data_IF_400900401781
#
_entry.id   IF_400900401781
#
_cell.length_a   1.000
_cell.length_b   1.000
_cell.length_c   1.000
_cell.angle_alpha   90.00
_cell.angle_beta   90.00
_cell.angle_gamma   90.00
#
_symmetry.space_group_name_H-M   'P 1'
#
loop_
_entity.id
_entity.type
_entity.pdbx_description
1 polymer ?
#
# COMPACT_ATOMS: atom_id res chain seq x y z
N UNK A 1 29.71 42.83 35.74
CA UNK A 1 28.15 42.44 35.95
C UNK A 1 27.77 42.11 34.84
N UNK A 2 27.25 41.02 33.92
CA UNK A 2 26.18 40.86 33.07
C UNK A 2 26.34 40.11 32.62
N UNK A 3 25.95 38.94 32.87
CA UNK A 3 25.74 37.46 32.45
C UNK A 3 24.79 37.67 31.21
N UNK A 4 25.04 37.24 29.86
CA UNK A 4 23.85 36.82 28.91
C UNK A 4 24.28 35.37 28.20
N UNK A 5 24.20 34.32 28.91
CA UNK A 5 23.72 33.04 28.29
C UNK A 5 24.23 32.66 26.80
N UNK A 6 25.19 31.94 26.50
CA UNK A 6 25.21 30.96 25.60
C UNK A 6 24.31 29.68 25.37
N UNK A 7 23.75 30.05 24.30
CA UNK A 7 22.38 28.83 24.11
C UNK A 7 22.75 27.28 23.82
N UNK A 8 22.80 26.60 25.23
CA UNK A 8 23.24 25.32 24.61
C UNK A 8 22.47 24.25 24.16
N UNK A 9 22.40 24.01 22.53
CA UNK A 9 21.57 23.15 22.53
C UNK A 9 21.47 21.83 22.87
N UNK A 10 20.11 21.22 23.22
CA UNK A 10 19.51 20.42 24.34
C UNK A 10 20.43 19.14 23.00
N UNK A 11 20.43 17.62 24.13
CA UNK A 11 20.85 16.78 23.64
C UNK A 11 19.91 15.94 22.75
N UNK A 12 18.85 16.41 22.25
CA UNK A 12 17.16 15.78 22.06
C UNK A 12 17.66 16.07 20.29
N UNK A 13 18.39 16.59 19.77
CA UNK A 13 18.82 16.35 18.37
C UNK A 13 19.92 15.31 17.69
N UNK A 14 20.11 14.70 18.54
CA UNK A 14 21.02 13.29 17.92
C UNK A 14 21.06 12.25 18.66
N UNK A 15 19.91 11.17 18.40
CA UNK A 15 19.79 9.92 18.33
C UNK A 15 18.30 9.58 17.87
N UNK A 16 17.95 9.01 16.69
CA UNK A 16 18.28 7.49 16.92
C UNK A 16 17.63 7.20 15.00
N UNK A 17 18.63 6.22 14.89
CA UNK A 17 18.41 5.29 13.70
C UNK A 17 17.89 4.10 14.26
N UNK A 18 16.26 4.62 14.76
CA UNK A 18 15.68 3.70 15.14
C UNK A 18 14.77 2.70 14.40
N UNK A 19 14.47 1.21 15.27
CA UNK A 19 13.83 0.08 13.99
C UNK A 19 12.32 0.96 13.58
N UNK A 20 11.73 0.26 12.92
CA UNK A 20 10.47 0.98 12.68
C UNK A 20 9.43 0.70 13.97
N UNK A 21 9.00 1.70 14.27
CA UNK A 21 7.91 2.04 15.19
C UNK A 21 6.81 0.37 14.86
N UNK A 22 6.36 -0.33 15.84
CA UNK A 22 5.71 -1.62 15.29
C UNK A 22 4.54 -1.51 14.48
N UNK A 23 3.88 -0.49 14.47
CA UNK A 23 2.89 0.01 13.36
C UNK A 23 3.17 0.32 12.16
N UNK A 24 4.48 0.87 12.08
CA UNK A 24 4.83 1.25 10.91
C UNK A 24 5.45 0.03 10.17
N UNK A 25 6.16 -1.21 10.79
CA UNK A 25 6.26 -2.01 10.23
C UNK A 25 5.08 -2.99 9.41
N UNK A 26 3.88 -3.17 10.53
CA UNK A 26 2.61 -3.40 10.32
C UNK A 26 1.92 -3.65 9.39
N UNK A 27 1.80 -1.66 8.93
CA UNK A 27 1.48 -1.39 7.94
C UNK A 27 1.94 -1.65 7.03
N UNK A 28 3.51 -1.43 6.19
CA UNK A 28 3.94 -2.34 5.60
C UNK A 28 4.41 -3.61 5.26
N UNK A 29 3.88 -4.31 6.39
CA UNK A 29 3.68 -5.68 6.11
C UNK A 29 2.29 -5.85 5.35
N UNK A 30 1.37 -5.21 5.73
CA UNK A 30 -0.03 -4.91 5.18
C UNK A 30 -0.23 -4.52 3.63
N UNK A 31 0.82 -3.05 3.47
CA UNK A 31 0.64 -3.21 1.98
C UNK A 31 1.75 -3.90 1.21
N UNK A 32 2.41 -4.99 1.44
CA UNK A 32 2.89 -6.08 0.99
C UNK A 32 2.52 -6.99 0.50
N UNK A 33 1.12 -7.58 1.32
CA UNK A 33 -0.13 -8.30 1.42
C UNK A 33 -0.95 -8.22 0.43
N UNK A 34 -0.73 -6.73 0.48
CA UNK A 34 -2.40 -6.27 -0.40
C UNK A 34 -1.92 -6.45 -2.21
N UNK A 35 -1.01 -5.52 -2.13
CA UNK A 35 0.02 -5.67 -3.62
C UNK A 35 0.10 -6.88 -3.98
N UNK A 36 0.77 -7.63 -2.87
CA UNK A 36 0.41 -9.47 -3.64
C UNK A 36 -0.75 -9.86 -4.44
N UNK A 37 -1.72 -9.29 -2.92
CA UNK A 37 -3.12 -9.78 -3.46
C UNK A 37 -3.83 -9.49 -4.92
N UNK A 38 -3.20 -8.07 -5.07
CA UNK A 38 -3.86 -7.56 -6.40
C UNK A 38 -2.86 -8.39 -7.94
N UNK A 39 -1.50 -8.29 -7.11
CA UNK A 39 -0.17 -8.92 -8.22
C UNK A 39 -1.25 -10.28 -8.63
N UNK A 40 -1.23 -11.14 -7.85
CA UNK A 40 -2.15 -12.44 -8.54
C UNK A 40 -3.51 -12.41 -8.95
N UNK A 41 -4.29 -11.45 -8.45
CA UNK A 41 -5.53 -11.31 -9.36
C UNK A 41 -5.02 -10.75 -10.73
N UNK A 42 -4.16 -9.64 -11.41
CA UNK A 42 -4.18 -9.22 -12.37
C UNK A 42 -3.16 -10.55 -13.22
N UNK A 43 -2.27 -11.30 -12.40
CA UNK A 43 -1.75 -12.46 -12.81
C UNK A 43 -2.41 -13.75 -13.68
N UNK A 44 -3.37 -13.53 -13.11
CA UNK A 44 -4.78 -14.84 -13.76
C UNK A 44 -5.76 -14.05 -14.89
N UNK A 45 -5.90 -12.35 -14.80
CA UNK A 45 -5.69 -12.22 -16.07
C UNK A 45 -7.58 -11.42 -15.77
N UNK A 46 -7.65 -11.04 -14.43
CA UNK A 46 -8.89 -11.00 -13.64
C UNK A 46 -8.31 -8.71 -13.38
N UNK A 47 -9.05 -8.22 -13.79
CA UNK A 47 -8.90 -6.65 -13.18
C UNK A 47 -10.27 -6.47 -12.40
N UNK A 48 -10.40 -5.90 -11.72
CA UNK A 48 -11.64 -5.74 -10.70
C UNK A 48 -12.53 -4.31 -11.15
N UNK A 49 -11.94 -3.52 -11.58
CA UNK A 49 -12.95 -2.27 -12.02
C UNK A 49 -13.22 -1.18 -11.47
N UNK A 50 -13.30 -1.67 -9.82
CA UNK A 50 -13.42 -0.94 -8.84
C UNK A 50 -12.45 -1.40 -7.72
N UNK A 51 -11.62 -1.47 -7.55
CA UNK A 51 -9.93 -1.77 -6.76
C UNK A 51 -10.01 -0.08 -5.40
N UNK A 52 -11.11 -0.76 -5.04
CA UNK A 52 -10.91 0.23 -3.81
C UNK A 52 -10.67 -0.56 -2.35
N UNK A 53 -10.20 0.29 -1.61
CA UNK A 53 -9.96 -0.43 0.07
C UNK A 53 -10.99 -0.65 0.66
N UNK A 54 -11.79 -0.32 0.30
CA UNK A 54 -13.23 -1.03 1.35
C UNK A 54 -13.77 -2.17 0.19
N UNK A 55 -12.73 -2.77 -0.86
CA UNK A 55 -13.42 -4.01 -1.69
C UNK A 55 -12.52 -5.09 -1.34
N UNK A 56 -11.68 -4.59 0.14
CA UNK A 56 -10.65 -5.66 0.72
C UNK A 56 -10.71 -5.98 2.18
N UNK A 57 -10.89 -7.21 2.37
CA UNK A 57 -10.83 -7.68 3.45
C UNK A 57 -9.89 -8.03 4.23
N UNK A 58 -9.81 -7.87 5.69
CA UNK A 58 -8.31 -8.29 6.11
C UNK A 58 -8.56 -9.80 7.12
N UNK A 59 -8.70 -10.95 6.99
CA UNK A 59 -9.06 -11.96 8.00
C UNK A 59 -7.68 -12.22 8.69
N UNK A 60 -8.18 -12.34 10.33
CA UNK A 60 -7.38 -12.52 10.83
C UNK A 60 -6.95 -13.97 10.84
N UNK A 61 -5.53 -14.07 11.13
CA UNK A 61 -5.09 -15.73 11.53
C UNK A 61 -5.89 -16.41 12.36
N UNK A 62 -6.00 -17.39 12.27
CA UNK A 62 -6.36 -18.71 12.61
C UNK A 62 -6.21 -18.73 14.09
N UNK A 63 -6.39 -19.15 15.34
CA UNK A 63 -5.98 -19.01 16.63
C UNK A 63 -4.79 -20.25 16.78
N UNK A 64 -4.62 -21.05 15.25
CA UNK A 64 -3.62 -22.23 15.63
C UNK A 64 -2.90 -21.82 15.30
N UNK A 65 -2.59 -20.63 14.85
CA UNK A 65 -1.12 -19.89 14.30
C UNK A 65 -0.29 -19.04 14.94
N UNK A 66 -0.63 -18.94 16.36
CA UNK A 66 -0.05 -18.05 17.45
C UNK A 66 1.43 -19.20 17.55
N UNK A 67 2.25 -18.06 16.90
CA UNK A 67 3.84 -18.26 17.15
C UNK A 67 4.29 -18.60 18.63
N UNK A 68 5.20 -19.61 18.46
CA UNK A 68 5.59 -20.21 19.29
C UNK A 68 6.87 -19.23 20.22
N UNK A 69 6.40 -17.76 20.38
CA UNK A 69 7.46 -16.79 20.91
C UNK A 69 6.82 -15.83 21.77
N UNK A 70 5.37 -15.79 21.93
CA UNK A 70 4.83 -14.95 23.19
C UNK A 70 4.31 -13.72 22.48
N UNK A 71 5.23 -13.28 21.20
CA UNK A 71 4.99 -11.72 20.33
C UNK A 71 2.86 -11.64 20.14
N UNK A 72 2.28 -10.62 20.88
CA UNK A 72 0.80 -10.27 20.29
C UNK A 72 0.93 -10.11 19.24
N UNK A 73 -0.18 -10.98 18.37
CA UNK A 73 -0.43 -10.95 17.08
C UNK A 73 -0.68 -9.69 16.87
N UNK A 74 0.06 -8.73 15.63
CA UNK A 74 -0.27 -7.44 14.88
C UNK A 74 -2.42 -7.55 14.44
N UNK A 75 -2.68 -6.37 15.05
CA UNK A 75 -4.34 -6.09 14.72
C UNK A 75 -4.51 -6.85 13.09
N UNK A 76 -3.23 -5.88 12.31
CA UNK A 76 -2.62 -6.06 10.92
C UNK A 76 -2.59 -7.21 10.41
N UNK A 77 -2.48 -8.30 11.04
CA UNK A 77 -1.59 -9.65 10.90
C UNK A 77 -3.09 -10.26 9.89
N UNK A 78 -2.92 -11.25 9.54
CA UNK A 78 -3.78 -12.12 8.57
C UNK A 78 -3.68 -12.28 6.78
N UNK A 79 -4.72 -12.43 6.06
CA UNK A 79 -4.50 -12.62 4.96
C UNK A 79 -5.55 -11.66 3.99
N UNK A 80 -5.48 -11.36 3.12
CA UNK A 80 -5.94 -10.57 2.18
C UNK A 80 -7.38 -10.91 1.07
N UNK A 81 -8.13 -10.47 1.28
CA UNK A 81 -9.22 -10.89 0.57
C UNK A 81 -9.93 -9.89 0.15
N UNK A 82 -9.87 -9.98 -1.89
CA UNK A 82 -10.59 -9.07 -2.62
C UNK A 82 -12.13 -9.40 -2.91
N UNK A 83 -12.54 -8.46 -2.64
CA UNK A 83 -14.09 -8.78 -2.54
C UNK A 83 -15.06 -7.89 -3.90
N UNK A 84 -16.49 -7.90 -4.12
CA UNK A 84 -16.87 -7.24 -5.12
C UNK A 84 -16.54 -7.22 -6.47
N UNK A 85 -16.56 -8.59 -7.10
CA UNK A 85 -16.36 -8.66 -8.55
C UNK A 85 -17.50 -8.10 -9.67
N UNK A 86 -18.57 -7.55 -9.29
CA UNK A 86 -19.67 -7.01 -9.92
C UNK A 86 -18.88 -6.26 -11.21
N UNK A 87 -17.92 -5.13 -11.06
CA UNK A 87 -17.50 -4.31 -12.46
C UNK A 87 -16.12 -5.11 -12.98
N UNK A 88 -15.86 -6.81 -12.60
CA UNK A 88 -14.85 -7.16 -12.93
C UNK A 88 -14.85 -8.12 -14.38
N UNK A 89 -13.46 -8.11 -15.16
CA UNK A 89 -13.33 -8.05 -16.11
C UNK A 89 -12.21 -9.28 -16.67
N UNK A 90 -12.35 -10.22 -17.31
CA UNK A 90 -11.16 -10.79 -17.86
C UNK A 90 -10.12 -10.13 -18.94
N UNK A 91 -9.30 -9.56 -18.86
CA UNK A 91 -8.42 -8.28 -19.42
C UNK A 91 -6.54 -8.79 -19.16
N UNK A 92 -5.94 -8.61 -20.66
CA UNK A 92 -4.59 -8.87 -20.41
C UNK A 92 -4.09 -7.37 -20.76
N UNK A 93 -4.71 -6.24 -20.62
CA UNK A 93 -4.57 -5.37 -21.07
C UNK A 93 -3.85 -4.83 -20.04
N UNK A 94 -2.45 -4.17 -20.17
CA UNK A 94 -1.92 -3.54 -19.10
C UNK A 94 -2.16 -2.06 -18.87
N UNK A 95 -2.99 -1.25 -19.75
CA UNK A 95 -4.09 0.09 -19.41
C UNK A 95 -4.88 -0.60 -18.37
N UNK A 96 -5.46 -1.39 -18.44
CA UNK A 96 -7.35 -1.83 -17.51
C UNK A 96 -6.60 -2.29 -15.85
N UNK A 97 -5.44 -3.11 -16.12
CA UNK A 97 -4.90 -3.19 -14.82
C UNK A 97 -4.39 -1.87 -14.51
N UNK A 98 -3.52 -1.14 -15.24
CA UNK A 98 -3.10 0.13 -14.44
C UNK A 98 -3.89 1.09 -13.93
N UNK A 99 -4.76 1.14 -14.71
CA UNK A 99 -6.10 2.07 -14.27
C UNK A 99 -6.90 0.94 -12.97
N UNK A 100 -6.98 -0.35 -12.81
CA UNK A 100 -7.49 -0.79 -11.63
C UNK A 100 -6.32 0.16 -10.14
N UNK A 101 -5.05 0.04 -10.00
CA UNK A 101 -4.11 0.40 -9.94
C UNK A 101 -4.32 1.52 -9.27
N UNK A 102 -4.34 2.51 -10.31
CA UNK A 102 -4.56 4.22 -10.16
C UNK A 102 -5.81 4.33 -9.41
N UNK A 103 -7.34 3.21 -9.20
CA UNK A 103 -8.04 3.63 -8.81
C UNK A 103 -8.10 3.08 -6.89
N UNK A 104 -7.26 2.01 -7.08
CA UNK A 104 -6.36 2.08 -5.32
C UNK A 104 -5.66 2.76 -4.87
N UNK A 105 -5.00 3.29 -5.58
CA UNK A 105 -4.11 4.68 -5.05
C UNK A 105 -4.83 5.94 -4.32
N UNK A 106 -5.96 6.19 -5.47
CA UNK A 106 -6.87 7.66 -5.33
C UNK A 106 -7.95 6.87 -4.17
N UNK A 107 -8.27 5.65 -3.72
CA UNK A 107 -8.71 5.36 -2.38
C UNK A 107 -8.37 5.55 -1.23
N UNK A 108 -6.98 5.36 -1.30
CA UNK A 108 -5.72 5.41 -0.24
C UNK A 108 -5.60 6.46 -0.17
N UNK A 109 -5.30 7.92 -0.78
CA UNK A 109 -4.88 9.17 -0.55
C UNK A 109 -6.65 9.79 -0.16
N UNK A 110 -7.45 9.15 -0.20
CA UNK A 110 -8.84 9.91 0.24
C UNK A 110 -8.71 9.14 1.30
N UNK A 111 -8.74 8.58 1.49
CA UNK A 111 -9.59 7.13 3.41
C UNK A 111 -8.63 7.35 3.99
N UNK A 112 -6.97 7.43 3.94
CA UNK A 112 -5.93 7.02 4.15
C UNK A 112 -4.76 7.81 4.22
N UNK A 113 -4.83 9.31 4.37
CA UNK A 113 -3.83 10.08 4.26
C UNK A 113 -2.38 9.48 4.33
N UNK A 114 -2.67 9.38 5.72
CA UNK A 114 -1.28 9.16 6.46
C UNK A 114 -0.33 7.26 6.12
N UNK A 115 -0.76 6.55 5.38
CA UNK A 115 -0.93 5.59 4.78
C UNK A 115 -0.18 5.32 3.27
N UNK A 116 -0.44 6.72 2.50
CA UNK A 116 -0.13 7.11 1.55
C UNK A 116 1.58 6.67 0.71
N UNK A 117 2.12 7.22 2.43
CA UNK A 117 4.33 6.81 1.66
C UNK A 117 4.34 5.25 2.18
N UNK A 118 3.09 4.60 2.09
CA UNK A 118 3.78 2.91 2.57
C UNK A 118 2.75 2.62 1.21
N UNK A 119 2.32 3.23 -0.14
CA UNK A 119 1.64 2.65 -1.13
C UNK A 119 2.85 2.39 -2.16
N UNK A 120 4.47 3.10 -2.03
CA UNK A 120 5.12 2.00 -3.19
C UNK A 120 5.40 0.81 -2.50
N UNK A 121 5.64 0.63 -1.00
CA UNK A 121 5.67 -1.24 -0.57
C UNK A 121 4.39 -1.60 -1.24
N UNK A 122 2.79 -1.33 -1.39
CA UNK A 122 2.30 -1.65 -1.89
C UNK A 122 2.99 -2.67 -3.65
N UNK A 123 3.41 -1.34 -4.42
CA UNK A 123 3.53 -1.26 -5.82
C UNK A 123 5.09 -1.96 -6.18
N UNK A 124 5.35 -2.40 -4.92
CA UNK A 124 6.63 -3.05 -5.04
C UNK A 124 6.53 -4.72 -5.07
N UNK A 125 5.61 -4.71 -4.06
CA UNK A 125 5.04 -5.93 -4.40
C UNK A 125 4.20 -6.59 -5.39
N UNK A 126 3.27 -5.93 -5.66
CA UNK A 126 3.17 -5.99 -7.15
C UNK A 126 3.68 -6.43 -7.85
N UNK A 127 4.72 -5.58 -7.89
CA UNK A 127 6.19 -5.69 -9.38
C UNK A 127 6.64 -7.13 -8.96
N UNK A 128 6.80 -7.68 -8.07
CA UNK A 128 7.31 -8.87 -7.34
C UNK A 128 6.57 -10.19 -7.71
N UNK A 129 4.96 -9.89 -8.14
CA UNK A 129 4.01 -10.65 -8.51
C UNK A 129 3.86 -11.74 -9.97
N UNK A 130 4.21 -10.83 -10.73
CA UNK A 130 4.37 -11.83 -12.28
C UNK A 130 4.87 -11.24 -12.89
N UNK A 131 5.40 -11.75 -13.73
CA UNK A 131 6.57 -11.57 -14.91
C UNK A 131 6.05 -9.75 -15.68
N UNK A 132 4.65 -9.83 -16.46
CA UNK A 132 4.43 -8.09 -17.26
C UNK A 132 4.20 -7.13 -15.81
N UNK A 133 4.03 -7.37 -14.58
CA UNK A 133 3.92 -6.35 -13.79
C UNK A 133 4.61 -4.84 -13.78
N UNK A 134 6.00 -5.11 -14.23
CA UNK A 134 7.09 -3.96 -14.37
C UNK A 134 6.30 -2.97 -15.66
N UNK A 135 5.62 -3.95 -16.67
CA UNK A 135 4.89 -2.67 -18.02
C UNK A 135 3.68 -2.46 -17.85
N UNK A 136 3.18 -2.87 -16.45
CA UNK A 136 1.82 -2.19 -16.31
C UNK A 136 1.82 -1.55 -15.19
N UNK A 137 3.20 -1.24 -14.53
CA UNK A 137 3.70 -0.38 -13.16
C UNK A 137 3.92 1.26 -14.29
N UNK A 138 4.93 0.57 -15.49
CA UNK A 138 5.44 1.67 -16.38
C UNK A 138 3.95 2.36 -17.27
N UNK A 139 2.70 1.99 -17.39
CA UNK A 139 1.54 2.56 -17.72
C UNK A 139 0.65 2.79 -16.36
N UNK A 140 1.02 2.67 -15.26
CA UNK A 140 0.42 3.48 -13.97
C UNK A 140 1.10 4.76 -13.99
N UNK A 141 1.91 4.88 -14.77
CA UNK A 141 2.45 6.16 -14.94
C UNK A 141 1.86 7.25 -15.85
N UNK A 142 1.50 6.60 -16.99
CA UNK A 142 0.78 7.37 -17.78
C UNK A 142 -0.66 7.58 -17.63
N UNK A 143 -1.12 6.30 -16.89
CA UNK A 143 -2.32 7.05 -16.48
C UNK A 143 -2.76 8.03 -15.14
N UNK A 144 -1.82 7.91 -14.47
CA UNK A 144 -1.60 8.66 -13.22
C UNK A 144 -1.26 10.66 -14.40
N UNK A 145 -0.20 10.85 -15.35
CA UNK A 145 -0.43 11.84 -15.89
C UNK A 145 -1.84 12.03 -16.32
N UNK A 146 -2.46 11.10 -17.07
CA UNK A 146 -3.76 11.87 -17.75
C UNK A 146 -5.01 11.96 -16.16
N UNK A 147 -4.49 11.28 -15.05
CA UNK A 147 -5.80 11.63 -14.02
C UNK A 147 -5.80 13.08 -13.92
N UNK A 148 -4.00 13.53 -13.76
CA UNK A 148 -3.81 14.74 -13.24
C UNK A 148 -4.45 15.98 -13.73
N UNK A 149 -5.00 15.83 -15.34
CA UNK A 149 -5.17 16.63 -16.61
C UNK A 149 -6.94 16.69 -15.99
N UNK A 150 -7.74 15.45 -15.38
CA UNK A 150 -9.05 15.70 -15.36
C UNK A 150 -9.36 16.30 -14.23
N UNK A 151 -8.39 16.79 -12.94
CA UNK A 151 -8.25 17.27 -12.13
C UNK A 151 -8.53 18.82 -12.06
N UNK A 152 -7.55 19.08 -13.29
CA UNK A 152 -7.69 20.65 -13.45
C UNK A 152 -8.79 21.28 -14.13
N UNK A 153 -9.90 20.51 -14.47
CA UNK A 153 -11.30 21.16 -15.25
C UNK A 153 -12.45 21.30 -14.33
N UNK A 154 -12.07 21.02 -13.27
CA UNK A 154 -13.02 20.88 -12.10
C UNK A 154 -13.56 22.59 -10.78
#
# INVERSE_FOLDING_TARGET
>A
MADTQKATATPEEKAAAAAPRRDAADIKNLMRRMGAAVGKMHKIGIVHGDLTTSNMMLRPPKPAATTTNGEEASKLDGEIFIIDFGLASQSTSDEDRAVDLYVLERAFGSTHPRAEEYFQDLLDAYRASYKQASTTLKKLEDVRMRGRKRSMIG
#
